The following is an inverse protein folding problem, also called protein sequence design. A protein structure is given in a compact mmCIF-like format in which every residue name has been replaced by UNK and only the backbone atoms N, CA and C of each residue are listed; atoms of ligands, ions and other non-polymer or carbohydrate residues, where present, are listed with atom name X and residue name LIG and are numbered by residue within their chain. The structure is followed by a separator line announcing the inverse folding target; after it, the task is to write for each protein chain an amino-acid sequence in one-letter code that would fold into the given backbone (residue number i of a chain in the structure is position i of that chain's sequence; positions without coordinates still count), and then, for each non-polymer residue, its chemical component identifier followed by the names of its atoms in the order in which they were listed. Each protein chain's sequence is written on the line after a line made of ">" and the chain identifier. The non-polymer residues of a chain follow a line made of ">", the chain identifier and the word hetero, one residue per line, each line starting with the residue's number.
data_IF_060256882332
#
_entry.id   IF_060256882332
#
_cell.length_a   1.000
_cell.length_b   1.000
_cell.length_c   1.000
_cell.angle_alpha   90.00
_cell.angle_beta   90.00
_cell.angle_gamma   90.00
#
_symmetry.space_group_name_H-M   'P 1'
#
loop_
_entity.id
_entity.type
_entity.pdbx_description
1 polymer ?
#
# COMPACT_ATOMS: atom_id res chain seq x y z
N UNK A 1 -11.78 -2.25 20.37
CA UNK A 1 -13.07 -0.81 20.05
C UNK A 1 -12.63 -0.63 18.67
N UNK A 2 -13.08 -0.16 17.71
CA UNK A 2 -13.20 0.28 16.38
C UNK A 2 -11.71 1.29 16.60
N UNK A 3 -10.30 0.63 15.97
CA UNK A 3 -9.36 1.65 15.77
C UNK A 3 -9.11 2.29 14.38
N UNK A 4 -8.80 3.15 14.11
CA UNK A 4 -8.56 3.62 12.96
C UNK A 4 -7.11 3.65 12.57
N UNK A 5 -6.33 3.03 12.13
CA UNK A 5 -5.35 2.49 11.36
C UNK A 5 -4.39 3.77 10.41
N UNK A 6 -3.57 4.45 10.61
CA UNK A 6 -3.30 5.69 10.12
C UNK A 6 -1.84 5.93 9.74
N UNK A 7 -1.25 6.66 8.70
CA UNK A 7 -0.40 6.71 8.20
C UNK A 7 0.33 8.21 7.63
N UNK A 8 0.61 8.75 8.21
CA UNK A 8 1.48 10.05 7.40
C UNK A 8 1.66 10.42 6.07
N UNK A 9 1.17 9.78 4.70
CA UNK A 9 2.26 9.98 3.45
C UNK A 9 0.78 10.41 2.69
N UNK A 10 1.24 10.62 1.64
CA UNK A 10 0.44 11.32 0.07
C UNK A 10 0.51 10.22 -0.53
N UNK A 11 -0.05 9.23 -0.81
CA UNK A 11 -0.24 8.02 -1.55
C UNK A 11 -1.65 7.94 -2.51
N UNK A 12 -1.29 6.82 -3.78
CA UNK A 12 -2.27 6.29 -3.57
C UNK A 12 -2.07 4.39 -3.04
N UNK A 13 -3.55 3.99 -2.85
CA UNK A 13 -3.43 3.25 -2.08
C UNK A 13 -4.39 2.18 -2.68
N UNK A 14 -3.97 0.50 -2.82
CA UNK A 14 -4.84 -0.45 -3.19
C UNK A 14 -4.92 -1.47 -1.89
N UNK A 15 -5.87 -2.17 -1.38
CA UNK A 15 -6.25 -3.43 -0.79
C UNK A 15 -5.72 -4.25 -1.45
N UNK A 16 -5.38 -5.40 -1.28
CA UNK A 16 -5.06 -6.80 -1.56
C UNK A 16 -6.39 -7.13 -1.20
N UNK A 17 -6.74 -8.29 -2.23
CA UNK A 17 -7.84 -9.01 -2.43
C UNK A 17 -8.07 -10.04 -1.71
N UNK A 18 -7.14 -10.64 -1.38
CA UNK A 18 -7.17 -12.51 -0.62
C UNK A 18 -5.98 -12.00 0.21
N UNK A 19 -5.32 -11.16 1.29
CA UNK A 19 -5.03 -11.23 1.84
C UNK A 19 -5.07 -9.96 2.82
N UNK A 20 -4.45 -9.23 4.15
CA UNK A 20 -4.45 -8.45 4.99
C UNK A 20 -3.50 -7.25 4.95
N UNK A 21 -3.14 -7.08 3.59
CA UNK A 21 -2.51 -5.93 3.20
C UNK A 21 -2.85 -4.95 2.63
N UNK A 22 -1.93 -3.92 2.53
CA UNK A 22 -2.26 -2.43 1.98
C UNK A 22 -1.07 -2.00 1.07
N UNK A 23 -1.59 -1.90 0.22
CA UNK A 23 -0.05 -1.25 -1.07
C UNK A 23 -0.54 0.17 -1.01
N UNK A 24 0.56 1.23 -0.65
CA UNK A 24 1.19 2.25 -0.63
C UNK A 24 1.85 2.83 -2.08
N UNK A 25 1.52 3.40 -3.19
CA UNK A 25 2.32 4.06 -4.02
C UNK A 25 2.89 5.52 -3.99
N UNK A 26 3.50 6.35 -3.76
CA UNK A 26 3.99 8.23 -3.97
C UNK A 26 3.02 8.46 -5.13
N UNK A 27 2.43 9.13 -4.38
CA UNK A 27 1.25 9.89 -5.40
C UNK A 27 2.18 10.84 -6.83
N UNK A 28 1.63 10.42 -7.92
CA UNK A 28 2.21 11.69 -8.65
C UNK A 28 1.18 12.77 -8.74
N UNK A 29 1.68 13.76 -9.06
CA UNK A 29 0.78 15.37 -9.13
C UNK A 29 0.99 16.20 -7.57
N UNK A 30 1.62 15.24 -6.35
CA UNK A 30 1.56 15.86 -4.94
C UNK A 30 3.28 16.33 -4.74
N UNK A 31 3.43 17.50 -4.33
CA UNK A 31 4.48 17.99 -3.82
C UNK A 31 5.15 17.50 -2.48
N UNK A 32 5.65 16.80 -2.50
CA UNK A 32 6.42 16.35 -0.71
C UNK A 32 6.77 17.65 0.19
N UNK A 33 6.76 17.61 1.77
CA UNK A 33 7.37 19.38 2.18
C UNK A 33 8.28 19.35 2.05
N UNK A 34 9.39 17.83 1.60
CA UNK A 34 10.72 18.28 1.17
C UNK A 34 11.22 18.41 -0.03
N UNK A 35 10.45 18.43 -1.20
CA UNK A 35 10.37 18.47 -2.44
C UNK A 35 10.66 17.29 -2.99
N UNK A 36 10.52 16.45 -2.09
CA UNK A 36 11.35 14.81 -3.07
C UNK A 36 10.99 14.57 -4.32
N UNK A 37 12.07 14.26 -5.12
CA UNK A 37 11.55 13.36 -6.28
C UNK A 37 11.54 12.16 -6.34
N UNK A 38 11.73 10.99 -5.04
CA UNK A 38 11.86 10.18 -4.71
C UNK A 38 10.34 9.71 -4.57
N UNK A 39 10.22 8.22 -5.68
CA UNK A 39 9.00 7.23 -5.37
C UNK A 39 8.95 6.11 -5.18
N UNK A 40 8.06 5.34 -3.96
CA UNK A 40 8.17 4.70 -3.24
C UNK A 40 6.87 3.62 -3.48
N UNK A 41 7.27 2.07 -3.30
CA UNK A 41 5.59 1.36 -3.17
C UNK A 41 6.13 0.79 -1.99
N UNK A 42 5.37 0.32 -1.00
CA UNK A 42 4.97 0.12 0.44
C UNK A 42 4.11 -0.43 0.42
N UNK A 43 4.23 -2.04 1.26
CA UNK A 43 3.56 -3.12 1.80
C UNK A 43 3.31 -2.80 2.99
N UNK A 44 1.75 -2.41 3.37
CA UNK A 44 1.86 -2.30 4.85
C UNK A 44 0.88 -3.59 5.42
N UNK A 45 1.25 -4.13 6.55
CA UNK A 45 0.29 -5.44 6.62
C UNK A 45 -1.31 -4.55 7.50
N UNK A 46 -2.43 -5.01 7.81
CA UNK A 46 -3.37 -5.07 8.46
C UNK A 46 -3.69 -5.98 9.58
N UNK A 47 -3.60 -5.51 10.60
CA UNK A 47 -4.05 -6.42 11.95
C UNK A 47 -5.07 -5.30 12.12
N UNK A 48 -6.68 -5.65 11.92
CA UNK A 48 -7.74 -4.80 12.23
C UNK A 48 -8.44 -6.12 14.01
N UNK A 49 -7.46 -6.91 14.08
CA UNK A 49 -7.78 -7.67 15.40
C UNK A 49 -7.07 -7.11 16.71
N UNK A 50 -5.61 -5.82 16.46
CA UNK A 50 -5.05 -4.82 16.77
C UNK A 50 -5.49 -3.63 17.51
N UNK A 51 -6.08 -3.35 18.39
CA UNK A 51 -6.51 -1.67 19.30
C UNK A 51 -5.69 -0.77 18.52
N UNK A 52 -3.93 -1.43 17.99
CA UNK A 52 -2.80 -0.47 17.75
C UNK A 52 -2.99 0.52 16.61
N UNK A 53 -2.84 1.75 15.97
CA UNK A 53 -3.07 2.59 15.42
C UNK A 53 -2.55 2.60 13.98
N UNK A 54 -1.33 1.84 14.60
CA UNK A 54 0.11 1.66 13.55
C UNK A 54 -0.42 0.38 12.39
N UNK A 55 0.27 0.95 11.49
CA UNK A 55 0.54 0.29 10.24
C UNK A 55 1.92 -0.26 10.15
N UNK A 56 2.19 -1.48 10.31
CA UNK A 56 3.71 -2.13 10.15
C UNK A 56 3.97 -1.84 8.77
N UNK A 57 4.74 -1.80 8.17
CA UNK A 57 6.01 -1.24 7.37
C UNK A 57 6.51 -2.84 7.01
N UNK A 58 6.11 -4.09 5.85
CA UNK A 58 6.32 -4.90 5.79
C UNK A 58 7.46 -4.93 4.65
N UNK A 59 7.33 -4.48 3.60
CA UNK A 59 7.83 -4.07 2.91
C UNK A 59 7.92 -2.86 1.74
N UNK A 60 9.34 -2.38 1.16
CA UNK A 60 9.25 -1.06 0.21
C UNK A 60 10.19 -1.05 -0.62
N UNK A 61 9.86 -0.62 -1.88
CA UNK A 61 10.80 -0.76 -2.92
C UNK A 61 10.66 0.64 -3.86
N UNK A 62 12.00 0.97 -3.66
CA UNK A 62 12.29 2.28 -4.92
C UNK A 62 11.38 2.21 -6.11
N UNK A 63 10.77 3.34 -6.68
CA UNK A 63 10.25 3.29 -7.91
C UNK A 63 11.25 4.59 -8.63
N UNK A 64 11.16 4.54 -10.05
CA UNK A 64 11.60 5.93 -10.74
C UNK A 64 10.59 6.63 -10.62
N UNK A 65 9.72 6.92 -11.15
CA UNK A 65 8.39 6.98 -11.13
C UNK A 65 7.25 7.35 -10.53
N UNK A 66 6.18 8.23 -10.31
CA UNK A 66 5.32 8.44 -8.98
C UNK A 66 4.24 7.69 -9.77
N UNK A 67 3.13 7.35 -9.05
CA UNK A 67 2.33 6.46 -9.62
C UNK A 67 0.63 7.08 -9.71
N UNK A 68 0.34 7.11 -10.62
CA UNK A 68 -1.03 7.60 -11.30
C UNK A 68 -2.33 6.37 -10.94
N UNK A 69 -1.93 4.88 -10.71
CA UNK A 69 -2.86 4.27 -10.29
C UNK A 69 -2.31 2.95 -9.88
N UNK A 70 -3.38 2.84 -8.54
CA UNK A 70 -2.58 1.10 -7.91
C UNK A 70 -3.26 0.48 -7.94
N UNK A 71 -2.89 -1.13 -8.15
CA UNK A 71 -3.87 -1.71 -8.28
C UNK A 71 -3.42 -3.45 -8.29
N UNK A 72 -3.94 -4.25 -7.29
CA UNK A 72 -3.35 -5.77 -7.14
C UNK A 72 -3.69 -6.43 -8.82
N UNK A 73 -2.86 -7.08 -9.41
CA UNK A 73 -3.28 -8.01 -10.25
C UNK A 73 -4.36 -9.33 -10.00
N UNK A 74 -5.56 -9.41 -10.49
CA UNK A 74 -6.30 -10.49 -9.97
C UNK A 74 -5.48 -12.00 -9.76
N UNK A 75 -5.34 -13.00 -8.74
CA UNK A 75 -4.91 -13.74 -8.62
C UNK A 75 -5.62 -14.61 -9.14
N UNK A 76 -5.38 -14.97 -10.92
CA UNK A 76 -5.41 -16.22 -11.63
C UNK A 76 -5.59 -17.47 -10.66
N UNK A 77 -6.99 -17.82 -10.56
CA UNK A 77 -6.81 -19.08 -9.47
C UNK A 77 -6.53 -20.25 -10.67
N UNK A 78 -5.33 -20.87 -9.84
CA UNK A 78 -4.75 -21.97 -10.48
C UNK A 78 -5.90 -22.62 -10.82
N UNK A 79 -6.72 -23.06 -11.83
CA UNK A 79 -7.49 -23.89 -12.60
C UNK A 79 -6.53 -24.94 -13.05
N UNK A 80 -5.79 -25.57 -12.60
CA UNK A 80 -5.28 -26.61 -13.13
C UNK A 80 -5.20 -27.65 -12.05
N UNK A 81 -6.30 -28.39 -12.34
CA UNK A 81 -6.96 -30.01 -11.84
C UNK A 81 -7.35 -30.59 -13.12
N UNK A 82 -6.53 -30.95 -14.13
CA UNK A 82 -7.24 -32.21 -14.72
C UNK A 82 -5.40 -32.95 -14.98
#
# INVERSE_FOLDING_TARGET
>A
MACIKSAQRAALTALAPEAPYLAAGTMSGVVDMLFSASANIEIFGLDFQSDSPDLPLLASAPSADRFNRLSWPLQKQRLFHQ
#
